data_IF_117497274187
#
_entry.id   IF_117497274187
#
_cell.length_a   1.000
_cell.length_b   1.000
_cell.length_c   1.000
_cell.angle_alpha   90.00
_cell.angle_beta   90.00
_cell.angle_gamma   90.00
#
_symmetry.space_group_name_H-M   'P 1'
#
loop_
_entity.id
_entity.type
_entity.pdbx_description
1 polymer ?
#
# COMPACT_ATOMS: atom_id res chain seq x y z
N UNK A 1 -3.66 -1.46 -20.88
CA UNK A 1 -5.06 -1.94 -19.79
C UNK A 1 -4.16 -2.80 -18.42
N UNK A 2 -4.20 -2.25 -17.67
CA UNK A 2 -3.59 -2.61 -16.01
C UNK A 2 -4.62 -3.15 -16.15
N UNK A 3 -5.23 -4.72 -15.83
CA UNK A 3 -5.69 -5.61 -14.93
C UNK A 3 -5.55 -5.58 -13.84
N UNK A 4 -6.73 -4.91 -13.14
CA UNK A 4 -6.57 -5.01 -11.39
C UNK A 4 -8.02 -5.88 -11.35
N UNK A 5 -7.05 -7.06 -10.98
CA UNK A 5 -7.48 -8.64 -10.77
C UNK A 5 -8.64 -8.09 -8.84
N UNK A 6 -9.45 -8.65 -9.31
CA UNK A 6 -10.68 -8.21 -8.26
C UNK A 6 -10.50 -8.18 -7.21
N UNK A 7 -9.65 -7.99 -6.41
CA UNK A 7 -9.53 -7.79 -5.10
C UNK A 7 -8.95 -6.38 -4.88
N UNK A 8 -8.16 -5.72 -5.36
CA UNK A 8 -7.98 -4.26 -5.09
C UNK A 8 -8.73 -3.46 -4.90
N UNK A 9 -9.44 -2.75 -4.34
CA UNK A 9 -9.87 -1.93 -3.32
C UNK A 9 -9.83 -0.69 -3.25
N UNK A 10 -8.52 -0.21 -3.41
CA UNK A 10 -7.91 1.15 -2.65
C UNK A 10 -6.29 0.83 -3.30
N UNK A 11 -6.27 2.34 -3.83
CA UNK A 11 -4.39 2.55 -4.46
C UNK A 11 -3.62 3.69 -4.20
N UNK A 12 -3.03 3.82 -3.15
CA UNK A 12 -2.97 5.17 -2.80
C UNK A 12 -1.21 5.74 -3.23
N UNK A 13 -0.66 6.55 -3.32
CA UNK A 13 0.84 6.97 -3.60
C UNK A 13 0.79 7.67 -2.14
N UNK A 14 2.23 6.75 -1.64
CA UNK A 14 2.84 7.58 -0.31
C UNK A 14 4.50 7.86 -0.40
N UNK A 15 4.82 8.01 0.77
CA UNK A 15 6.01 8.24 0.48
C UNK A 15 6.48 10.05 0.05
N UNK A 16 7.70 10.83 0.89
CA UNK A 16 8.22 11.88 0.75
C UNK A 16 8.27 12.70 -1.24
N UNK A 17 8.86 11.56 -1.98
CA UNK A 17 8.54 11.93 -3.45
C UNK A 17 7.45 10.98 -4.12
N UNK A 18 6.42 10.59 -3.40
CA UNK A 18 5.54 9.73 -4.13
C UNK A 18 5.86 8.84 -4.70
N UNK A 19 7.02 7.95 -4.29
CA UNK A 19 7.51 7.04 -4.91
C UNK A 19 7.36 5.32 -4.28
N UNK A 20 6.29 5.55 -3.56
CA UNK A 20 5.51 4.23 -2.73
C UNK A 20 4.05 4.39 -3.22
N UNK A 21 4.01 3.05 -3.57
CA UNK A 21 2.75 2.77 -3.83
C UNK A 21 1.51 1.61 -2.79
N UNK A 22 0.77 2.33 -2.12
CA UNK A 22 -0.07 1.70 -1.32
C UNK A 22 -1.29 1.05 -2.10
N UNK A 23 -1.19 -0.33 -1.55
CA UNK A 23 -2.73 -1.10 -2.32
C UNK A 23 -3.38 -1.74 -1.07
N UNK A 24 -4.32 -1.68 -1.20
CA UNK A 24 -5.57 -2.15 -0.32
C UNK A 24 -6.41 -2.98 -1.04
N UNK A 25 -6.78 -4.17 -0.58
CA UNK A 25 -7.62 -5.13 -1.24
C UNK A 25 -7.95 -6.69 -0.66
N UNK A 26 -9.01 -6.79 -0.63
CA UNK A 26 -8.82 -8.80 -0.50
C UNK A 26 -8.65 -9.79 -1.42
N UNK A 27 -8.01 -10.37 -0.64
CA UNK A 27 -6.76 -11.10 -1.53
C UNK A 27 -6.07 -11.10 -2.60
N UNK A 28 -5.33 -9.59 -2.58
CA UNK A 28 -4.63 -9.21 -3.13
C UNK A 28 -3.03 -10.05 -3.16
N UNK A 29 -2.70 -11.02 -4.77
CA UNK A 29 -1.66 -11.61 -4.93
C UNK A 29 -0.37 -10.23 -4.93
N UNK A 30 0.28 -9.90 -3.81
CA UNK A 30 1.57 -8.72 -3.40
C UNK A 30 2.65 -9.22 -4.80
N UNK A 31 2.74 -10.69 -4.91
CA UNK A 31 4.06 -11.15 -5.73
C UNK A 31 3.66 -10.62 -7.22
N UNK A 32 2.45 -11.04 -7.64
CA UNK A 32 1.79 -10.99 -9.04
C UNK A 32 1.39 -9.21 -9.48
N UNK A 33 1.28 -8.45 -8.49
CA UNK A 33 1.00 -7.15 -8.44
C UNK A 33 2.90 -6.64 -8.91
N UNK A 34 3.68 -6.87 -7.95
CA UNK A 34 4.68 -6.51 -7.88
C UNK A 34 5.64 -6.61 -9.01
N UNK A 35 5.38 -8.16 -9.64
CA UNK A 35 5.83 -8.47 -11.14
C UNK A 35 5.56 -7.72 -12.04
N UNK A 36 4.53 -6.94 -12.16
CA UNK A 36 3.38 -6.53 -12.99
C UNK A 36 3.86 -5.16 -13.11
N UNK A 37 4.30 -4.70 -12.08
CA UNK A 37 4.48 -3.01 -11.75
C UNK A 37 6.20 -3.46 -12.43
N UNK A 38 6.71 -4.11 -12.27
CA UNK A 38 7.80 -4.12 -12.75
C UNK A 38 8.03 -4.63 -14.09
N UNK A 39 7.14 -5.19 -15.06
CA UNK A 39 7.06 -5.00 -16.19
C UNK A 39 6.63 -3.87 -17.27
N UNK A 40 5.16 -3.61 -16.49
CA UNK A 40 4.70 -2.03 -16.97
C UNK A 40 5.45 -0.58 -16.50
N UNK A 41 5.61 -0.21 -15.48
CA UNK A 41 5.61 0.58 -14.64
C UNK A 41 7.32 0.67 -14.53
N UNK A 42 8.23 -0.09 -14.45
CA UNK A 42 9.37 -0.01 -14.12
C UNK A 42 9.35 -1.12 -12.87
N UNK A 43 11.00 -0.69 -11.81
CA UNK A 43 11.49 -1.07 -11.01
C UNK A 43 10.69 -0.99 -9.63
N UNK A 44 9.92 -2.03 -9.23
CA UNK A 44 9.02 -1.95 -8.33
C UNK A 44 9.40 -3.13 -7.60
N UNK A 45 9.27 -2.57 -6.13
CA UNK A 45 9.45 -3.41 -4.93
C UNK A 45 8.52 -3.89 -3.69
N UNK A 46 8.12 -4.90 -3.07
CA UNK A 46 7.61 -4.96 -2.30
C UNK A 46 8.22 -4.52 -1.17
N UNK A 47 7.97 -3.31 -0.41
CA UNK A 47 8.80 -3.02 0.90
C UNK A 47 7.62 -3.30 2.26
N UNK A 48 6.53 -3.50 2.57
CA UNK A 48 5.68 -4.72 3.24
C UNK A 48 4.50 -4.66 2.55
N UNK A 49 3.97 -5.99 3.25
CA UNK A 49 2.92 -6.61 3.38
C UNK A 49 2.11 -6.29 4.43
N UNK A 50 0.76 -5.80 4.48
CA UNK A 50 0.36 -5.53 6.12
C UNK A 50 -1.26 -5.85 5.67
N UNK A 51 -1.53 -6.96 6.73
CA UNK A 51 -3.26 -7.20 6.77
C UNK A 51 -3.75 -5.64 7.35
N UNK A 52 -4.31 -5.36 6.45
CA UNK A 52 -5.50 -3.79 7.08
C UNK A 52 -6.19 -4.23 7.91
N UNK A 53 -6.07 -3.94 8.89
CA UNK A 53 -6.86 -4.21 10.71
C UNK A 53 -7.18 -2.91 10.09
N UNK A 54 -8.53 -3.28 10.32
CA UNK A 54 -9.77 -1.63 10.62
C UNK A 54 -9.32 -0.97 11.89
N UNK A 55 -8.22 0.13 11.56
CA UNK A 55 -7.85 0.88 12.63
C UNK A 55 -8.64 1.52 13.75
N UNK A 56 -8.78 0.89 14.94
CA UNK A 56 -9.02 1.63 15.76
C UNK A 56 -8.08 3.13 16.00
N UNK A 57 -8.81 4.17 15.72
CA UNK A 57 -7.52 5.43 16.07
C UNK A 57 -7.17 5.35 17.20
N UNK A 58 -5.88 5.20 17.16
CA UNK A 58 -4.87 5.64 18.22
C UNK A 58 -4.72 6.98 17.95
N UNK A 59 -5.52 7.96 18.45
CA UNK A 59 -5.22 9.22 19.18
C UNK A 59 -3.80 9.43 19.87
N UNK A 60 -2.82 10.22 19.72
CA UNK A 60 -1.62 9.92 20.57
C UNK A 60 -1.43 10.56 21.90
N UNK A 61 -1.42 9.88 22.60
CA UNK A 61 -0.92 10.12 24.20
C UNK A 61 0.43 10.25 23.90
N UNK A 62 0.62 11.65 24.46
CA UNK A 62 2.05 12.37 25.77
C UNK A 62 2.06 13.74 25.35
N UNK A 63 1.36 14.64 25.87
CA UNK A 63 2.09 14.84 27.25
C UNK A 63 3.19 16.10 27.23
N UNK A 64 2.92 17.24 26.88
CA UNK A 64 3.74 18.29 28.24
C UNK A 64 2.93 19.65 28.09
N UNK A 65 2.96 20.52 28.70
CA UNK A 65 2.97 21.48 29.13
C UNK A 65 3.78 22.45 29.81
N UNK A 66 4.64 22.60 29.71
CA UNK A 66 5.81 23.34 30.52
C UNK A 66 5.30 24.88 31.27
#
# INVERSE_FOLDING_TARGET
MLVINAGVEFVGLEGPEKDQIAVIGDQVDSVCLASYLRKKVGHANIISVEEVKPKQEKKPTAENPV
#
